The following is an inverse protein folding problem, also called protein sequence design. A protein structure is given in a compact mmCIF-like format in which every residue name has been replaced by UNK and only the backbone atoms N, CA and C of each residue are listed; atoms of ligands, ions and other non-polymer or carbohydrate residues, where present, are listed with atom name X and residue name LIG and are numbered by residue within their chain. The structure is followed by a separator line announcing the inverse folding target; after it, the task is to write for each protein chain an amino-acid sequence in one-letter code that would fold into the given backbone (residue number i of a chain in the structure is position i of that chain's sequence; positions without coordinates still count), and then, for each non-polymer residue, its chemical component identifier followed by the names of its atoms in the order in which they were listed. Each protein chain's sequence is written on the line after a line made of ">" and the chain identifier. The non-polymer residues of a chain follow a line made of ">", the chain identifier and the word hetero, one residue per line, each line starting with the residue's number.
data_IF_015852580306
#
_entry.id   IF_015852580306
#
_cell.length_a   1.000
_cell.length_b   1.000
_cell.length_c   1.000
_cell.angle_alpha   90.00
_cell.angle_beta   90.00
_cell.angle_gamma   90.00
#
_symmetry.space_group_name_H-M   'P 1'
#
loop_
_entity.id
_entity.type
_entity.pdbx_description
1 polymer ?
#
# COMPACT_ATOMS: atom_id res chain seq x y z
N UNK A 1 17.08 -2.84 -9.21
CA UNK A 1 16.75 -3.32 -10.82
C UNK A 1 16.24 -2.06 -11.68
N UNK A 2 16.03 -1.01 -10.66
CA UNK A 2 15.46 0.04 -11.81
C UNK A 2 13.97 -0.07 -12.67
N UNK A 3 13.35 -1.01 -12.39
CA UNK A 3 12.07 -1.76 -12.89
C UNK A 3 11.25 -0.91 -11.72
N UNK A 4 9.46 -1.01 -12.78
CA UNK A 4 8.80 -1.06 -11.78
C UNK A 4 8.66 -2.21 -10.84
N UNK A 5 7.51 -2.25 -9.93
CA UNK A 5 7.37 -3.15 -8.58
C UNK A 5 6.21 -3.79 -9.05
N UNK A 6 6.21 -4.70 -9.70
CA UNK A 6 5.08 -5.94 -10.17
C UNK A 6 4.68 -6.82 -9.63
N UNK A 7 3.50 -7.19 -9.20
CA UNK A 7 3.09 -7.93 -7.65
C UNK A 7 3.30 -7.71 -6.50
N UNK A 8 3.62 -6.45 -6.20
CA UNK A 8 3.63 -5.84 -4.67
C UNK A 8 2.40 -5.43 -4.24
N UNK A 9 2.11 -5.94 -3.26
CA UNK A 9 0.45 -6.27 -2.58
C UNK A 9 0.50 -4.93 -1.58
N UNK A 10 -0.62 -3.98 -1.88
CA UNK A 10 -0.54 -2.79 -1.70
C UNK A 10 -2.07 -2.70 -1.01
N UNK A 11 -2.18 -2.56 0.86
CA UNK A 11 -3.18 -2.10 1.58
C UNK A 11 -3.92 -0.78 1.32
N UNK A 12 -4.90 -0.52 0.96
CA UNK A 12 -5.34 0.58 1.36
C UNK A 12 -6.50 0.66 2.54
N UNK A 13 -6.10 1.78 4.08
CA UNK A 13 -6.99 1.36 5.50
C UNK A 13 -7.49 2.96 5.51
N UNK A 14 -8.60 3.54 6.12
CA UNK A 14 -9.00 4.60 6.66
C UNK A 14 -8.88 4.43 8.24
N UNK A 15 -8.20 5.61 8.75
CA UNK A 15 -8.03 5.52 10.15
C UNK A 15 -9.18 5.93 10.94
N UNK A 16 -9.53 5.07 12.07
CA UNK A 16 -10.65 4.94 12.90
C UNK A 16 -9.93 5.32 14.30
N UNK A 17 -9.64 6.99 14.81
CA UNK A 17 -8.75 6.55 15.90
C UNK A 17 -7.38 5.90 15.75
N UNK A 18 -7.23 5.34 16.64
CA UNK A 18 -6.48 4.31 17.11
C UNK A 18 -6.26 3.28 16.13
N UNK A 19 -7.61 2.70 15.65
CA UNK A 19 -7.94 1.70 14.33
C UNK A 19 -7.60 1.97 13.17
N UNK A 20 -6.87 0.81 12.55
CA UNK A 20 -7.11 0.97 11.09
C UNK A 20 -8.31 0.05 10.27
N UNK A 21 -9.37 0.84 9.35
CA UNK A 21 -10.10 0.16 8.76
C UNK A 21 -9.43 -0.22 7.17
N UNK A 22 -9.15 -1.93 6.71
CA UNK A 22 -9.32 -2.21 4.94
C UNK A 22 -10.14 -1.54 4.87
N UNK A 23 -10.05 -0.59 3.85
CA UNK A 23 -10.86 -0.25 3.06
C UNK A 23 -10.80 -1.72 1.47
N UNK A 24 -9.63 -1.34 0.81
CA UNK A 24 -9.44 -2.06 -0.48
C UNK A 24 -7.69 -2.94 -0.23
N UNK A 25 -7.34 -3.49 -0.85
CA UNK A 25 -6.48 -4.75 -1.43
C UNK A 25 -6.14 -5.17 -2.45
N UNK A 26 -5.10 -4.53 -3.31
CA UNK A 26 -4.53 -4.72 -4.68
C UNK A 26 -3.28 -5.28 -4.81
N UNK A 27 -2.71 -5.63 -6.19
CA UNK A 27 -1.71 -6.31 -6.47
C UNK A 27 -0.81 -5.09 -7.59
N UNK A 28 -0.23 -4.78 -7.44
CA UNK A 28 0.06 -3.55 -8.73
C UNK A 28 0.63 -5.07 -9.59
N UNK A 29 0.28 -4.19 -11.10
CA UNK A 29 0.26 -4.87 -12.71
C UNK A 29 1.92 -4.53 -13.17
N UNK A 30 2.52 -4.77 -14.20
CA UNK A 30 3.46 -4.62 -14.85
C UNK A 30 4.27 -3.67 -15.10
N UNK A 31 3.66 -2.81 -14.98
CA UNK A 31 4.02 -1.27 -15.11
C UNK A 31 4.06 -0.20 -13.60
N UNK A 32 4.12 -1.63 -12.87
CA UNK A 32 4.15 -0.87 -10.82
C UNK A 32 2.64 -0.27 -10.48
N UNK A 33 1.99 -0.10 -11.36
CA UNK A 33 0.76 1.07 -11.32
C UNK A 33 -0.72 -0.20 -10.74
N UNK A 34 -1.55 0.65 -9.93
CA UNK A 34 -2.81 -0.58 -10.12
C UNK A 34 -3.73 0.24 -11.30
N UNK A 35 -4.61 -0.67 -11.73
CA UNK A 35 -5.14 -0.48 -12.54
C UNK A 35 -6.84 0.18 -12.52
N UNK A 36 -7.00 0.14 -11.87
CA UNK A 36 -8.10 0.93 -11.31
C UNK A 36 -7.83 1.73 -9.72
N UNK A 37 -8.63 3.21 -9.66
CA UNK A 37 -8.13 4.08 -8.36
C UNK A 37 -8.37 3.27 -7.03
N UNK A 38 -7.25 3.33 -6.31
CA UNK A 38 -7.42 2.93 -4.69
C UNK A 38 -8.62 3.34 -4.24
N UNK A 39 -9.16 5.06 -4.19
CA UNK A 39 -10.74 5.23 -3.58
C UNK A 39 -11.31 5.98 -4.41
N UNK A 40 -12.47 5.80 -4.63
CA UNK A 40 -13.61 6.51 -5.45
C UNK A 40 -14.72 6.67 -4.71
N UNK A 41 -15.71 7.53 -5.54
CA UNK A 41 -17.22 7.60 -5.34
C UNK A 41 -17.36 7.36 -3.47
N UNK A 42 -17.97 6.59 -3.18
CA UNK A 42 -18.51 6.68 -1.76
C UNK A 42 -17.21 6.68 -0.31
N UNK A 43 -16.69 5.92 -0.85
CA UNK A 43 -15.24 5.86 -0.14
C UNK A 43 -14.97 7.10 -0.19
N UNK A 44 -14.74 8.07 -0.91
CA UNK A 44 -13.89 9.24 -1.24
C UNK A 44 -14.07 10.27 -0.07
N UNK A 45 -14.45 9.97 1.20
CA UNK A 45 -14.18 10.87 2.02
C UNK A 45 -13.54 11.57 2.55
N UNK A 46 -13.26 13.03 3.31
CA UNK A 46 -12.27 13.50 4.24
C UNK A 46 -11.97 12.54 5.18
N UNK A 47 -10.65 12.41 5.38
CA UNK A 47 -9.97 12.13 6.60
C UNK A 47 -8.63 11.19 6.81
N UNK A 48 -8.40 10.49 7.20
CA UNK A 48 -7.13 10.36 7.39
C UNK A 48 -7.09 8.77 6.87
N UNK A 49 -6.20 8.42 6.11
CA UNK A 49 -5.67 6.92 5.43
C UNK A 49 -4.08 6.83 5.22
N UNK A 50 -3.99 5.38 5.53
CA UNK A 50 -2.73 5.09 5.17
C UNK A 50 -2.54 3.92 3.52
N UNK A 51 -1.59 4.07 3.28
CA UNK A 51 -1.15 2.81 1.98
C UNK A 51 -0.20 2.10 3.06
N UNK A 52 -0.68 0.93 3.14
CA UNK A 52 0.76 -0.39 3.66
C UNK A 52 1.16 -0.83 2.45
N UNK A 53 2.30 -0.71 1.87
CA UNK A 53 3.35 -1.29 0.94
C UNK A 53 3.88 -2.75 1.19
N UNK A 54 3.67 -3.57 1.14
CA UNK A 54 3.97 -5.36 1.36
C UNK A 54 5.80 -5.43 0.71
N UNK A 55 6.64 -4.53 1.33
CA UNK A 55 8.08 -4.74 0.78
C UNK A 55 8.79 -6.02 1.05
N UNK A 56 9.13 -6.62 2.21
CA UNK A 56 9.87 -8.06 2.37
C UNK A 56 8.98 -8.82 1.63
N UNK A 57 7.62 -9.17 1.97
CA UNK A 57 6.94 -10.40 0.91
C UNK A 57 7.40 -9.92 -0.27
N UNK A 58 7.47 -8.72 -1.30
CA UNK A 58 7.87 -8.53 -2.61
C UNK A 58 8.83 -8.80 -2.63
N UNK A 59 10.14 -8.47 -2.01
CA UNK A 59 11.54 -8.31 -1.95
C UNK A 59 11.77 -9.73 -2.12
N UNK A 60 11.61 -10.79 -1.20
CA UNK A 60 11.72 -12.06 -0.56
C UNK A 60 11.14 -13.16 -2.11
N UNK A 61 10.09 -12.70 -2.84
CA UNK A 61 9.80 -12.94 -4.17
C UNK A 61 10.29 -13.04 -5.23
N UNK A 62 11.08 -12.14 -4.83
CA UNK A 62 12.17 -11.34 -6.03
C UNK A 62 13.42 -12.59 -5.62
N UNK A 63 13.47 -13.23 -4.68
CA UNK A 63 14.96 -14.01 -4.37
C UNK A 63 15.50 -12.96 -3.45
N UNK A 64 15.27 -11.59 -3.31
CA UNK A 64 16.42 -10.87 -2.18
C UNK A 64 16.42 -11.44 -1.19
N UNK A 65 17.48 -11.56 -0.62
CA UNK A 65 17.83 -12.09 0.84
C UNK A 65 17.79 -10.44 1.65
N UNK A 66 17.01 -10.99 2.75
CA UNK A 66 16.10 -10.40 3.57
C UNK A 66 16.89 -10.55 4.89
N UNK A 67 17.25 -9.74 5.95
CA UNK A 67 17.81 -9.99 7.31
C UNK A 67 16.62 -10.13 7.80
N UNK A 68 16.51 -10.96 9.43
CA UNK A 68 15.51 -11.19 9.96
C UNK A 68 15.64 -10.34 11.36
N UNK A 69 14.64 -9.29 11.76
CA UNK A 69 14.30 -8.84 10.55
C UNK A 69 14.44 -7.97 9.78
N UNK A 70 13.62 -7.99 8.66
CA UNK A 70 13.82 -6.91 7.52
C UNK A 70 13.98 -5.05 7.73
N UNK A 71 14.53 -4.80 7.16
CA UNK A 71 14.75 -3.48 7.58
C UNK A 71 13.55 -2.45 6.87
N UNK A 72 13.10 -2.48 5.60
CA UNK A 72 11.71 -2.58 4.97
C UNK A 72 10.96 -3.95 4.86
N UNK A 73 9.94 -3.93 6.15
CA UNK A 73 8.99 -4.34 5.99
C UNK A 73 7.62 -4.02 5.30
N UNK A 74 6.95 -3.36 6.24
CA UNK A 74 5.74 -3.11 5.93
C UNK A 74 6.40 -1.42 5.41
N UNK A 75 6.07 -0.69 4.40
CA UNK A 75 6.19 0.66 4.33
C UNK A 75 4.65 1.32 4.29
N UNK A 76 4.70 2.21 5.63
CA UNK A 76 3.38 2.98 5.56
C UNK A 76 3.03 4.36 5.35
N UNK A 77 2.86 4.64 4.35
CA UNK A 77 2.31 6.29 3.82
C UNK A 77 1.08 6.63 4.42
N UNK A 78 1.36 7.20 5.69
CA UNK A 78 -0.27 7.98 5.94
C UNK A 78 -0.36 9.22 5.53
N UNK A 79 -1.52 9.54 4.88
CA UNK A 79 -1.71 10.87 4.34
C UNK A 79 -3.53 11.54 4.28
N UNK A 80 -3.46 12.56 4.53
CA UNK A 80 -5.11 12.83 4.50
C UNK A 80 -5.97 13.16 3.15
N UNK A 81 -7.19 12.93 3.11
CA UNK A 81 -8.28 13.56 2.14
C UNK A 81 -8.85 15.28 3.03
N UNK A 82 -8.52 16.38 2.46
CA UNK A 82 -9.56 17.15 2.63
C UNK A 82 -10.58 17.06 1.45
N UNK A 83 -12.19 17.31 2.34
CA UNK A 83 -13.11 18.01 1.41
C UNK A 83 -12.91 19.56 0.97
N UNK A 84 -13.29 20.03 0.05
CA UNK A 84 -12.80 21.70 -0.32
C UNK A 84 -14.37 22.09 -0.50
#
# INVERSE_FOLDING_TARGET
>A
TGRPAAGLRIDLYRRAGDNRLLLDSVVTNDDGRVDAPLLDGADMVAGRYELVFHAAAYLGAQGTFLPDPPFLDEIVIAFGLADN
#
